data_IF_274219369541
#
_entry.id   IF_274219369541
#
_cell.length_a   1.000
_cell.length_b   1.000
_cell.length_c   1.000
_cell.angle_alpha   90.00
_cell.angle_beta   90.00
_cell.angle_gamma   90.00
#
_symmetry.space_group_name_H-M   'P 1'
#
loop_
_entity.id
_entity.type
_entity.pdbx_description
1 polymer ?
#
# COMPACT_ATOMS: atom_id res chain seq x y z
N UNK A 1 -41.21 19.12 -73.60
CA UNK A 1 -41.71 19.87 -73.42
C UNK A 1 -43.68 19.53 -73.25
N UNK A 2 -43.74 19.06 -72.13
CA UNK A 2 -44.87 18.90 -71.64
C UNK A 2 -45.66 19.13 -70.11
N UNK A 3 -45.92 20.30 -70.05
CA UNK A 3 -46.37 20.90 -68.53
C UNK A 3 -48.15 20.79 -67.91
N UNK A 4 -48.02 20.07 -66.85
CA UNK A 4 -49.35 19.91 -66.31
C UNK A 4 -49.20 19.62 -65.12
N UNK A 5 -50.04 19.79 -64.12
CA UNK A 5 -50.04 21.09 -63.42
C UNK A 5 -50.00 20.71 -61.90
N UNK A 6 -49.85 22.34 -61.02
CA UNK A 6 -50.18 22.31 -59.98
C UNK A 6 -51.12 22.19 -59.12
N UNK A 7 -50.46 20.93 -57.96
CA UNK A 7 -52.14 20.59 -57.14
C UNK A 7 -51.81 21.74 -55.57
N UNK A 8 -53.13 22.04 -55.18
CA UNK A 8 -53.15 22.94 -54.04
C UNK A 8 -52.73 22.32 -52.71
N UNK A 9 -52.16 23.73 -52.26
CA UNK A 9 -51.84 23.25 -50.67
C UNK A 9 -53.45 23.02 -49.58
N UNK A 10 -53.62 21.50 -49.05
CA UNK A 10 -54.32 21.48 -47.95
C UNK A 10 -53.97 21.70 -46.86
N UNK A 11 -54.38 23.02 -46.31
CA UNK A 11 -54.30 23.13 -44.52
C UNK A 11 -55.37 22.31 -43.69
N UNK A 12 -54.61 21.32 -43.49
CA UNK A 12 -55.18 20.51 -41.80
C UNK A 12 -54.31 21.16 -40.79
N UNK A 13 -55.40 21.73 -40.33
CA UNK A 13 -54.42 22.04 -38.44
C UNK A 13 -55.22 21.35 -37.74
N UNK A 14 -54.72 19.98 -37.50
CA UNK A 14 -54.87 19.16 -36.30
C UNK A 14 -53.81 19.18 -35.52
N UNK A 15 -54.02 19.48 -33.96
CA UNK A 15 -53.13 19.64 -32.95
C UNK A 15 -52.86 17.95 -33.01
N UNK A 16 -51.96 17.58 -32.94
CA UNK A 16 -51.04 16.11 -32.88
C UNK A 16 -51.26 16.49 -31.23
N UNK A 17 -52.01 15.86 -30.19
CA UNK A 17 -51.19 15.82 -28.85
C UNK A 17 -49.98 14.58 -28.99
N UNK A 18 -48.94 15.25 -28.45
CA UNK A 18 -48.11 14.80 -27.87
C UNK A 18 -48.25 13.69 -26.91
N UNK A 19 -48.83 12.77 -27.22
CA UNK A 19 -49.09 11.58 -26.64
C UNK A 19 -47.61 11.35 -25.87
N UNK A 20 -47.40 11.38 -24.78
CA UNK A 20 -46.01 10.58 -23.64
C UNK A 20 -45.88 9.53 -24.90
N UNK A 21 -44.61 9.29 -25.43
CA UNK A 21 -44.20 8.25 -25.74
C UNK A 21 -43.44 8.22 -24.90
N UNK A 22 -43.69 7.78 -23.54
CA UNK A 22 -43.18 7.07 -22.58
C UNK A 22 -42.45 5.59 -23.01
N UNK A 23 -41.64 5.47 -23.81
CA UNK A 23 -41.01 4.37 -24.19
C UNK A 23 -40.57 3.27 -22.91
N UNK A 24 -41.19 2.25 -22.75
CA UNK A 24 -41.09 1.12 -21.62
C UNK A 24 -39.59 0.57 -21.95
N UNK A 25 -38.86 0.98 -21.78
CA UNK A 25 -37.14 0.66 -21.46
C UNK A 25 -37.87 -0.98 -21.04
N UNK A 26 -37.06 -1.74 -22.48
CA UNK A 26 -37.42 -3.00 -22.21
C UNK A 26 -36.62 -3.68 -21.13
N UNK A 27 -37.72 -5.11 -20.40
CA UNK A 27 -37.28 -5.54 -19.30
C UNK A 27 -35.28 -6.03 -19.35
N UNK A 28 -35.47 -6.09 -20.38
CA UNK A 28 -33.92 -6.65 -20.18
C UNK A 28 -32.89 -5.84 -20.08
N UNK A 29 -32.95 -4.44 -20.47
CA UNK A 29 -32.38 -2.97 -20.51
C UNK A 29 -32.41 -2.46 -18.79
N UNK A 30 -33.42 -2.54 -18.06
CA UNK A 30 -33.82 -2.74 -16.69
C UNK A 30 -33.20 -3.58 -16.25
N UNK A 31 -32.91 -4.66 -16.01
CA UNK A 31 -32.33 -6.19 -15.33
C UNK A 31 -30.69 -5.60 -15.46
N UNK A 32 -30.08 -5.46 -16.52
CA UNK A 32 -28.76 -4.73 -17.12
C UNK A 32 -28.37 -3.75 -16.22
N UNK A 33 -28.93 -2.48 -16.37
CA UNK A 33 -28.98 -1.59 -15.47
C UNK A 33 -28.79 -2.03 -13.87
N UNK A 34 -29.76 -2.77 -13.34
CA UNK A 34 -29.30 -3.15 -12.02
C UNK A 34 -28.63 -4.12 -11.72
N UNK A 35 -27.90 -4.97 -12.47
CA UNK A 35 -26.85 -5.85 -12.65
C UNK A 35 -25.72 -5.01 -12.30
N UNK A 36 -25.59 -3.99 -13.28
CA UNK A 36 -24.39 -2.78 -13.69
C UNK A 36 -24.39 -2.22 -12.04
N UNK A 37 -25.07 -1.81 -11.29
CA UNK A 37 -25.33 -0.65 -9.85
C UNK A 37 -25.00 -1.52 -8.85
N UNK A 38 -25.91 -3.01 -9.35
CA UNK A 38 -25.31 -3.67 -7.96
C UNK A 38 -23.67 -4.25 -7.63
N UNK A 39 -22.67 -4.34 -9.26
CA UNK A 39 -21.22 -4.88 -9.18
C UNK A 39 -20.79 -3.43 -9.09
N UNK A 40 -21.54 -2.48 -9.52
CA UNK A 40 -20.66 -0.76 -9.02
C UNK A 40 -20.71 -0.84 -7.55
N UNK A 41 -21.95 -0.69 -6.66
CA UNK A 41 -21.61 -0.88 -5.43
C UNK A 41 -21.12 -1.91 -4.61
N UNK A 42 -20.89 -3.01 -5.39
CA UNK A 42 -20.58 -4.24 -4.57
C UNK A 42 -19.17 -3.74 -4.79
N UNK A 43 -18.45 -3.50 -5.70
CA UNK A 43 -17.06 -2.81 -6.18
C UNK A 43 -16.74 -1.80 -5.01
N UNK A 44 -17.43 -0.95 -5.35
CA UNK A 44 -17.55 0.55 -3.90
C UNK A 44 -17.65 -0.07 -2.58
N UNK A 45 -18.15 -0.73 -2.12
CA UNK A 45 -18.51 -1.65 -0.83
C UNK A 45 -16.60 -2.25 -0.35
N UNK A 46 -16.03 -2.93 -1.56
CA UNK A 46 -15.22 -3.99 -1.10
C UNK A 46 -13.64 -2.72 -1.81
N UNK A 47 -13.83 -1.96 -2.25
CA UNK A 47 -12.68 -0.85 -2.05
C UNK A 47 -12.61 -0.38 -1.11
N UNK A 48 -13.68 0.29 -0.79
CA UNK A 48 -13.84 0.93 1.01
C UNK A 48 -13.21 0.45 2.19
N UNK A 49 -13.69 -1.09 2.25
CA UNK A 49 -12.98 -2.11 3.40
C UNK A 49 -12.23 -2.33 3.16
N UNK A 50 -11.52 -2.36 1.87
CA UNK A 50 -9.47 -2.67 1.54
C UNK A 50 -8.82 -0.74 2.42
N UNK A 51 -9.44 0.11 1.43
CA UNK A 51 -8.86 1.38 2.00
C UNK A 51 -9.19 1.81 3.39
N UNK A 52 -10.12 1.27 4.36
CA UNK A 52 -10.20 1.36 5.96
C UNK A 52 -8.77 0.33 6.07
N UNK A 53 -8.66 -0.20 5.95
CA UNK A 53 -7.92 -1.05 6.60
C UNK A 53 -6.41 -1.33 6.18
N UNK A 54 -6.32 -0.55 5.84
CA UNK A 54 -4.27 -0.65 4.77
C UNK A 54 -4.62 1.11 4.45
N UNK A 55 -2.85 1.16 4.71
CA UNK A 55 -2.47 2.74 4.08
C UNK A 55 -2.91 2.82 2.57
N UNK A 56 -2.74 4.03 2.15
CA UNK A 56 -3.22 4.52 0.65
C UNK A 56 -2.45 4.23 0.44
N UNK A 57 -1.15 4.48 0.65
CA UNK A 57 0.83 4.08 0.07
C UNK A 57 1.06 3.11 0.54
N UNK A 58 1.87 2.47 0.40
CA UNK A 58 2.80 1.03 0.17
C UNK A 58 3.69 1.38 1.50
N UNK A 59 3.55 1.26 2.75
CA UNK A 59 3.88 1.52 3.72
C UNK A 59 4.57 0.96 5.23
N UNK A 60 4.84 1.10 5.65
CA UNK A 60 4.78 0.28 7.26
C UNK A 60 5.44 1.35 8.25
N UNK A 61 4.50 1.50 9.63
CA UNK A 61 4.87 1.57 11.43
C UNK A 61 4.95 0.69 12.08
N UNK A 62 6.09 0.39 12.49
CA UNK A 62 6.48 -0.79 13.60
C UNK A 62 6.89 -0.07 14.83
N UNK A 63 6.46 -0.53 15.90
CA UNK A 63 6.80 0.41 17.44
C UNK A 63 7.44 -0.94 17.79
N UNK A 64 8.56 -1.11 18.59
CA UNK A 64 9.83 -1.70 19.63
C UNK A 64 9.64 -1.07 20.50
N UNK A 65 10.06 -1.91 21.79
CA UNK A 65 10.43 -1.95 23.20
C UNK A 65 11.76 -3.06 23.08
N UNK A 66 12.62 -2.32 23.32
CA UNK A 66 14.28 -2.96 23.96
C UNK A 66 14.13 -2.63 25.34
N UNK A 67 13.91 -3.88 26.41
CA UNK A 67 13.86 -3.76 28.08
C UNK A 67 15.27 -3.69 27.91
N UNK A 68 16.19 -2.89 29.03
CA UNK A 68 17.79 -2.85 29.60
C UNK A 68 18.23 -2.56 28.63
N UNK A 69 18.07 -1.99 27.86
CA UNK A 69 19.19 -1.87 26.59
C UNK A 69 19.24 -0.15 26.42
N UNK A 70 20.11 0.56 25.87
CA UNK A 70 20.24 2.27 25.46
C UNK A 70 19.79 1.81 23.96
N UNK A 71 19.07 2.75 23.57
CA UNK A 71 19.08 3.82 22.05
C UNK A 71 20.12 3.66 21.41
N UNK A 72 21.48 4.05 22.15
CA UNK A 72 22.38 4.44 21.37
C UNK A 72 23.03 2.57 20.83
N UNK A 73 22.93 1.77 21.70
CA UNK A 73 23.78 -0.06 21.67
C UNK A 73 22.33 -0.81 20.55
N UNK A 74 20.96 -0.21 20.44
CA UNK A 74 20.08 -0.63 19.87
C UNK A 74 20.45 0.02 18.12
N UNK A 75 20.61 1.51 18.17
CA UNK A 75 21.14 1.99 16.89
C UNK A 75 21.98 1.36 16.41
N UNK A 76 23.34 1.28 16.97
CA UNK A 76 24.65 0.58 16.83
C UNK A 76 24.24 -1.17 16.29
N UNK A 77 24.02 -1.48 17.02
CA UNK A 77 23.54 -2.78 16.28
C UNK A 77 22.49 -3.00 14.80
N UNK A 78 21.44 -1.77 14.59
CA UNK A 78 20.55 -1.64 13.81
C UNK A 78 21.87 -1.23 12.27
N UNK A 79 22.55 -0.41 13.06
CA UNK A 79 23.23 0.18 11.49
C UNK A 79 24.71 -0.93 11.14
N UNK A 80 24.94 -1.78 12.29
CA UNK A 80 25.71 -2.89 12.12
C UNK A 80 25.13 -4.28 10.75
N UNK A 81 23.73 -4.04 11.06
CA UNK A 81 23.36 -5.17 10.03
C UNK A 81 23.26 -4.88 9.00
N UNK A 82 22.69 -2.89 8.86
CA UNK A 82 22.79 -2.48 7.54
C UNK A 82 24.18 -2.70 7.21
N UNK A 83 24.62 -2.36 7.63
CA UNK A 83 26.13 -2.39 6.82
C UNK A 83 26.50 -3.81 6.63
N UNK A 84 26.42 -5.19 7.21
CA UNK A 84 26.59 -6.14 6.81
C UNK A 84 25.81 -6.80 5.76
N UNK A 85 24.52 -6.11 5.40
CA UNK A 85 23.79 -6.17 4.37
C UNK A 85 23.95 -5.58 3.17
N UNK A 86 24.70 -4.75 3.28
CA UNK A 86 24.53 -3.98 2.14
C UNK A 86 24.86 -4.04 0.45
N UNK A 87 25.45 -5.05 0.61
CA UNK A 87 25.62 -6.21 -0.89
C UNK A 87 24.43 -7.04 -1.26
N UNK A 88 24.81 -7.91 -2.54
CA UNK A 88 23.50 -8.77 -2.70
C UNK A 88 23.79 -10.41 -2.26
N UNK A 89 25.17 -10.51 -1.52
CA UNK A 89 25.52 -11.95 -1.03
C UNK A 89 24.87 -12.32 -0.56
N UNK A 90 23.76 -11.89 0.28
CA UNK A 90 22.64 -12.97 1.11
C UNK A 90 20.89 -13.49 0.48
N UNK A 91 21.36 -12.47 -0.59
CA UNK A 91 19.60 -12.77 -1.17
C UNK A 91 20.46 -13.63 -2.82
N UNK A 92 21.61 -13.93 -2.98
CA UNK A 92 22.11 -15.17 -3.50
C UNK A 92 20.99 -16.09 -3.98
N UNK A 93 20.35 -16.90 -2.43
CA UNK A 93 19.28 -18.01 -3.02
C UNK A 93 17.91 -17.75 -2.79
N UNK A 94 18.11 -16.78 -2.80
CA UNK A 94 16.67 -15.71 -2.37
C UNK A 94 16.75 -15.21 -0.83
N UNK A 95 15.40 -14.60 -0.70
CA UNK A 95 15.11 -13.42 0.72
C UNK A 95 15.31 -12.30 -0.03
N UNK A 96 15.35 -11.45 0.83
CA UNK A 96 15.54 -9.47 0.98
C UNK A 96 16.35 -9.32 1.90
N UNK A 97 17.33 -10.06 2.70
CA UNK A 97 18.18 -9.80 3.36
C UNK A 97 19.32 -9.48 3.49
N UNK A 98 19.45 -8.23 2.51
CA UNK A 98 20.46 -8.25 1.44
C UNK A 98 19.82 -6.35 0.87
N UNK A 99 21.02 -5.84 0.22
CA UNK A 99 20.99 -4.55 -0.41
C UNK A 99 20.43 -3.55 0.39
N UNK A 100 20.84 -3.10 1.96
CA UNK A 100 20.48 -2.18 2.71
C UNK A 100 21.16 -1.33 2.46
N UNK A 101 21.12 -0.06 2.44
CA UNK A 101 21.86 0.66 2.35
C UNK A 101 21.74 2.22 3.29
N UNK A 102 22.99 2.38 4.40
CA UNK A 102 22.80 3.35 5.24
C UNK A 102 22.64 4.76 4.74
N UNK A 103 21.90 5.80 4.61
CA UNK A 103 21.54 6.94 4.27
C UNK A 103 21.95 8.27 5.46
N UNK A 104 21.88 7.89 6.23
CA UNK A 104 22.03 9.37 7.63
C UNK A 104 22.30 8.56 8.72
N UNK A 105 22.95 9.45 9.64
CA UNK A 105 22.54 9.00 11.24
C UNK A 105 22.76 10.65 11.65
N UNK A 106 21.84 10.41 12.83
CA UNK A 106 21.89 11.63 13.87
C UNK A 106 21.74 10.86 15.50
N UNK A 107 21.45 12.03 15.77
CA UNK A 107 21.69 11.35 17.48
C UNK A 107 20.14 10.43 17.81
N UNK A 108 19.30 10.74 17.52
CA UNK A 108 17.93 9.93 17.83
C UNK A 108 17.11 9.08 16.60
N UNK A 109 17.83 9.54 15.32
CA UNK A 109 17.46 9.01 13.80
C UNK A 109 18.59 8.36 13.17
N UNK A 110 18.17 6.82 12.39
CA UNK A 110 18.84 6.28 11.73
C UNK A 110 18.10 6.65 10.47
N UNK A 111 18.81 6.95 8.98
CA UNK A 111 18.24 6.46 7.59
C UNK A 111 19.14 5.49 6.86
N UNK A 112 18.02 4.84 6.44
CA UNK A 112 18.85 3.80 5.49
C UNK A 112 17.56 3.38 4.11
N UNK A 113 18.30 2.94 3.16
CA UNK A 113 17.50 2.08 2.02
C UNK A 113 17.89 0.90 1.97
N UNK A 114 15.91 0.30 1.68
CA UNK A 114 16.11 -1.22 0.88
C UNK A 114 15.81 -1.44 -0.59
N UNK A 115 16.62 -1.81 -1.54
CA UNK A 115 16.40 -2.39 -2.17
C UNK A 115 16.05 -3.84 -3.01
N UNK A 116 14.88 -4.22 -3.05
CA UNK A 116 14.29 -5.61 -3.63
C UNK A 116 15.09 -6.49 -4.76
N UNK A 117 15.79 -7.70 -4.28
CA UNK A 117 17.05 -7.75 -5.65
C UNK A 117 16.17 -8.00 -6.59
N UNK A 118 15.04 -8.97 -6.45
CA UNK A 118 14.41 -9.25 -8.42
C UNK A 118 13.69 -8.58 -8.90
N UNK A 119 12.91 -7.13 -8.58
CA UNK A 119 12.34 -5.61 -9.14
C UNK A 119 13.00 -4.68 -8.98
N UNK A 120 14.19 -4.29 -8.12
CA UNK A 120 14.79 -2.95 -7.74
C UNK A 120 13.55 -2.26 -7.51
N UNK A 121 12.66 -2.62 -6.69
CA UNK A 121 11.85 -1.53 -5.86
C UNK A 121 12.82 -1.06 -4.61
N UNK A 122 12.80 0.25 -4.59
CA UNK A 122 13.51 0.93 -3.40
C UNK A 122 12.19 1.36 -2.37
N UNK A 123 12.63 1.49 -1.09
CA UNK A 123 12.11 1.48 0.02
C UNK A 123 13.23 2.53 0.70
N UNK A 124 12.31 3.39 1.29
CA UNK A 124 13.13 4.33 2.41
C UNK A 124 12.54 4.18 4.05
N UNK A 125 13.53 3.62 4.43
CA UNK A 125 13.49 3.08 5.74
C UNK A 125 14.11 4.24 6.83
N UNK A 126 13.21 4.92 8.58
CA UNK A 126 13.82 5.69 9.28
C UNK A 126 13.44 4.89 10.59
N UNK A 127 14.21 4.70 11.47
CA UNK A 127 14.18 4.72 12.68
C UNK A 127 14.49 5.38 13.63
N UNK A 128 13.08 5.87 14.62
CA UNK A 128 13.56 7.14 15.19
C UNK A 128 14.03 6.24 17.02
N UNK A 129 14.62 7.00 17.48
CA UNK A 129 14.81 6.20 19.06
C UNK A 129 14.61 6.89 19.68
N UNK A 130 14.23 6.71 20.72
CA UNK A 130 13.71 7.67 22.02
C UNK A 130 13.95 6.76 23.41
N UNK A 131 14.55 7.39 24.66
CA UNK A 131 15.01 6.33 25.41
C UNK A 131 14.04 6.63 26.58
N UNK A 132 13.66 5.73 27.12
CA UNK A 132 12.44 5.70 28.01
C UNK A 132 13.19 4.87 29.70
N UNK A 133 13.40 5.49 30.07
CA UNK A 133 14.82 5.00 31.19
C UNK A 133 15.79 3.65 31.25
N UNK A 134 15.82 2.15 31.80
CA UNK A 134 16.84 1.93 30.83
C UNK A 134 16.19 1.32 29.89
N UNK A 135 15.30 1.58 29.09
CA UNK A 135 14.83 0.82 27.95
C UNK A 135 15.19 1.88 26.78
N UNK A 136 14.99 1.19 25.79
CA UNK A 136 14.95 2.44 24.22
C UNK A 136 13.49 1.41 23.79
N UNK A 137 12.51 2.99 23.04
CA UNK A 137 11.78 2.75 22.31
C UNK A 137 12.06 2.97 21.12
N UNK A 138 12.17 1.99 19.91
CA UNK A 138 12.04 2.38 18.78
C UNK A 138 10.81 2.43 17.65
N UNK A 139 10.85 3.33 16.99
CA UNK A 139 9.78 3.12 16.00
C UNK A 139 10.74 3.30 14.57
N UNK A 140 9.96 2.40 13.51
CA UNK A 140 10.82 2.01 12.70
C UNK A 140 9.44 2.60 11.56
N UNK A 141 9.95 3.34 10.13
CA UNK A 141 8.94 3.62 9.39
C UNK A 141 9.49 3.51 7.71
N UNK A 142 9.16 2.05 7.11
CA UNK A 142 9.34 2.03 5.44
C UNK A 142 8.36 2.87 4.79
N UNK A 143 8.79 3.45 3.46
CA UNK A 143 7.67 3.37 2.53
C UNK A 143 8.46 3.40 1.21
N UNK A 144 7.54 2.85 0.33
CA UNK A 144 7.83 2.81 -1.42
C UNK A 144 8.14 4.06 -1.78
N UNK A 145 9.53 4.23 -2.71
CA UNK A 145 10.21 5.66 -3.40
C UNK A 145 8.55 5.36 -4.87
N UNK A 146 7.92 3.87 -5.07
CA UNK A 146 7.07 4.26 -6.07
C UNK A 146 6.24 4.93 -5.80
N UNK A 147 5.87 5.62 -6.86
CA UNK A 147 4.48 6.56 -6.24
C UNK A 147 3.07 6.13 -6.69
N UNK A 148 2.96 4.68 -7.44
CA UNK A 148 1.74 4.56 -7.38
C UNK A 148 1.48 3.07 -6.65
N UNK A 149 2.65 2.32 -5.90
CA UNK A 149 2.51 1.79 -5.08
C UNK A 149 1.58 1.62 -4.04
N UNK A 150 0.13 1.07 -4.50
CA UNK A 150 -0.77 0.79 -3.41
C UNK A 150 -0.86 -0.51 -2.46
N UNK A 151 -0.38 -1.38 -2.98
CA UNK A 151 0.43 -2.54 -2.35
C UNK A 151 1.55 -3.05 -2.97
N UNK A 152 2.17 -4.04 -1.33
CA UNK A 152 3.51 -3.93 -1.87
C UNK A 152 4.14 -5.45 -1.03
N UNK A 153 3.02 -6.79 -0.86
CA UNK A 153 3.04 -7.61 -0.43
C UNK A 153 3.76 -7.54 0.98
N UNK A 154 3.73 -6.72 1.51
CA UNK A 154 4.28 -6.83 3.10
C UNK A 154 5.81 -6.30 3.01
N UNK A 155 6.37 -5.91 1.80
CA UNK A 155 7.74 -5.88 1.79
C UNK A 155 8.56 -4.69 2.30
N UNK A 156 7.51 -3.34 3.10
CA UNK A 156 7.87 -2.59 3.77
C UNK A 156 7.92 -2.73 5.30
N UNK A 157 7.08 -3.82 6.10
CA UNK A 157 7.10 -4.56 6.81
C UNK A 157 7.86 -5.36 7.11
N UNK A 158 8.69 -6.33 6.03
CA UNK A 158 9.50 -7.03 6.19
C UNK A 158 11.05 -6.98 6.44
N UNK A 159 11.11 -5.29 5.46
CA UNK A 159 12.66 -4.70 5.50
C UNK A 159 13.15 -4.26 6.95
N UNK A 160 11.98 -4.09 7.40
CA UNK A 160 12.04 -3.64 8.86
C UNK A 160 12.28 -4.87 9.55
N UNK A 161 11.31 -5.64 9.68
CA UNK A 161 11.83 -6.73 10.85
C UNK A 161 13.23 -7.41 10.59
N UNK A 162 13.04 -7.64 9.01
CA UNK A 162 14.56 -8.64 8.72
C UNK A 162 15.83 -7.49 9.45
N UNK A 163 16.08 -6.10 9.57
CA UNK A 163 16.81 -5.56 9.98
C UNK A 163 16.52 -6.12 11.93
N UNK A 164 15.91 -5.91 12.33
CA UNK A 164 15.08 -6.10 14.04
C UNK A 164 16.01 -7.98 14.34
N UNK A 165 15.47 -8.95 12.97
CA UNK A 165 15.97 -9.76 13.74
C UNK A 165 17.40 -10.51 13.04
N UNK A 166 17.35 -9.74 12.29
CA UNK A 166 19.19 -9.83 11.44
C UNK A 166 19.76 -9.86 12.59
N UNK A 167 19.74 -8.18 13.42
CA UNK A 167 20.65 -7.62 14.28
C UNK A 167 20.79 -8.45 15.71
N UNK A 168 19.64 -9.59 16.04
CA UNK A 168 19.60 -10.22 17.25
C UNK A 168 19.10 -9.49 18.44
N UNK A 169 18.15 -8.26 17.94
CA UNK A 169 17.60 -7.32 18.84
C UNK A 169 16.43 -7.54 19.34
N UNK A 170 15.59 -8.86 18.34
CA UNK A 170 14.40 -9.42 19.10
C UNK A 170 15.06 -10.44 20.03
N UNK A 171 15.88 -10.72 20.02
CA UNK A 171 16.21 -11.91 21.37
C UNK A 171 16.72 -10.86 22.25
N UNK A 172 16.16 -9.80 22.96
CA UNK A 172 16.16 -9.14 24.29
C UNK A 172 15.03 -9.68 24.66
N UNK A 173 15.32 -10.11 26.13
CA UNK A 173 14.27 -10.30 27.12
C UNK A 173 13.36 -9.33 27.50
N UNK A 174 12.38 -9.47 26.85
CA UNK A 174 10.80 -8.59 27.22
C UNK A 174 10.29 -7.95 26.07
N UNK A 175 11.88 -8.23 24.59
CA UNK A 175 11.42 -7.46 23.46
C UNK A 175 9.86 -7.71 23.35
N UNK A 176 8.96 -6.57 22.47
CA UNK A 176 8.10 -6.21 22.06
C UNK A 176 8.14 -5.56 21.27
N UNK A 177 6.63 -6.40 20.30
CA UNK A 177 6.76 -5.31 18.83
C UNK A 177 5.21 -5.48 18.69
N UNK A 178 4.90 -4.18 17.70
CA UNK A 178 3.51 -3.27 18.08
C UNK A 178 2.99 -3.21 16.77
N UNK A 179 2.10 -3.33 15.69
CA UNK A 179 2.02 -2.94 14.62
C UNK A 179 0.89 -3.82 14.11
N UNK A 180 -0.14 -3.37 12.33
CA UNK A 180 -1.23 -3.61 12.64
C UNK A 180 -1.28 -3.45 10.96
N UNK A 181 -2.64 -4.13 10.10
CA UNK A 181 -2.89 -3.71 8.84
C UNK A 181 -3.12 -1.96 9.02
N UNK A 182 -3.14 -1.15 9.46
CA UNK A 182 -3.72 0.20 9.89
C UNK A 182 -2.47 0.82 9.88
N UNK A 183 -1.48 0.36 9.77
CA UNK A 183 0.01 0.59 10.13
C UNK A 183 0.76 0.13 8.95
N UNK A 184 0.53 -0.88 8.67
CA UNK A 184 1.23 -1.92 7.73
C UNK A 184 0.44 -1.94 6.35
N UNK A 185 0.72 -1.64 5.35
CA UNK A 185 0.07 -2.14 4.12
C UNK A 185 0.73 -3.87 3.87
N UNK A 186 -0.95 -4.53 3.81
CA UNK A 186 -0.96 -6.19 4.22
C UNK A 186 -0.25 -6.81 4.97
N UNK A 187 -0.18 -6.42 6.14
CA UNK A 187 0.74 -6.92 7.58
C UNK A 187 0.43 -8.43 7.69
N UNK A 188 -0.67 -8.65 7.32
CA UNK A 188 -1.19 -9.79 8.00
C UNK A 188 -1.17 -10.87 7.04
N UNK A 189 -0.81 -10.38 5.87
CA UNK A 189 -0.26 -11.47 4.68
C UNK A 189 1.21 -11.19 4.29
N UNK A 190 1.78 -10.70 4.99
CA UNK A 190 3.27 -10.66 5.00
C UNK A 190 4.03 -11.64 5.47
N UNK A 191 4.91 -12.33 3.87
CA UNK A 191 6.06 -13.12 3.95
C UNK A 191 6.89 -13.07 4.25
N UNK A 192 7.94 -12.92 5.31
CA UNK A 192 9.32 -11.93 5.09
C UNK A 192 10.45 -12.73 4.81
N UNK A 193 9.82 -14.56 4.37
CA UNK A 193 10.74 -15.21 3.85
C UNK A 193 10.60 -15.74 2.53
N UNK A 194 10.02 -15.71 1.42
CA UNK A 194 9.83 -14.78 0.52
C UNK A 194 10.44 -14.68 -0.46
N UNK A 195 10.63 -15.03 -1.81
CA UNK A 195 12.04 -14.77 -2.63
C UNK A 195 13.03 -15.70 -2.32
#
# INVERSE_FOLDING_TARGET
MSSKPYRKLGTDNSPKSCGSCCKKIPLCCKITMVVLTVVVLAGLGLFVGFAATNPLHASCRVNWIFPSMTCNNVKTKLKNQISLWNGPDNCKNGGEKCLYKLVSESTNTLKATHETPSKHYKDDLTFTFSDAGMNCKTEGYSTSETWYAVLDYGTNYCNLHNLITGSGLSNTTGYTESTSNSQCTQYSSADCMKY
#
